data_IF_494037255509
#
_entry.id   IF_494037255509
#
_cell.length_a   1.000
_cell.length_b   1.000
_cell.length_c   1.000
_cell.angle_alpha   90.00
_cell.angle_beta   90.00
_cell.angle_gamma   90.00
#
_symmetry.space_group_name_H-M   'P 1'
#
loop_
_entity.id
_entity.type
_entity.pdbx_description
1 polymer ?
#
# COMPACT_ATOMS: atom_id res chain seq x y z
N UNK A 1 -8.50 -21.46 -10.02
CA UNK A 1 -8.78 -20.55 -9.82
C UNK A 1 -7.67 -19.77 -8.96
N UNK A 2 -7.30 -18.34 -8.93
CA UNK A 2 -6.32 -17.89 -8.02
C UNK A 2 -6.38 -17.78 -6.72
N UNK A 3 -5.55 -17.56 -5.91
CA UNK A 3 -5.55 -17.56 -4.45
C UNK A 3 -4.72 -16.48 -3.82
N UNK A 4 -5.92 -15.45 -3.15
CA UNK A 4 -5.25 -14.39 -2.50
C UNK A 4 -5.13 -14.40 -1.08
N UNK A 5 -3.74 -13.98 -0.49
CA UNK A 5 -3.29 -14.14 0.44
C UNK A 5 -3.57 -12.48 1.65
N UNK A 6 -3.63 -12.52 2.96
CA UNK A 6 -3.83 -11.17 3.50
C UNK A 6 -3.40 -11.59 4.74
N UNK A 7 -2.70 -10.40 5.53
CA UNK A 7 -2.18 -10.01 6.93
C UNK A 7 -1.01 -10.54 7.28
N UNK A 8 -0.63 -11.41 8.07
CA UNK A 8 0.74 -11.71 8.82
C UNK A 8 1.32 -12.63 8.15
N UNK A 9 0.59 -13.90 7.00
CA UNK A 9 1.37 -14.09 5.96
C UNK A 9 1.83 -13.92 4.27
N UNK A 10 1.39 -12.54 4.44
CA UNK A 10 2.48 -11.91 3.56
C UNK A 10 3.13 -11.03 4.21
N UNK A 11 3.74 -11.17 5.00
CA UNK A 11 4.99 -10.70 6.01
C UNK A 11 4.06 -9.06 6.19
N UNK A 12 2.75 -8.99 6.16
CA UNK A 12 2.47 -7.23 6.82
C UNK A 12 2.41 -7.38 8.41
N UNK A 13 2.72 -6.88 9.34
CA UNK A 13 2.63 -6.24 10.55
C UNK A 13 1.89 -5.79 10.76
N UNK A 14 0.94 -5.46 11.92
CA UNK A 14 0.36 -4.69 12.63
C UNK A 14 -1.30 -4.87 11.95
N UNK A 15 -2.42 -4.78 12.82
CA UNK A 15 -3.60 -4.69 13.17
C UNK A 15 -4.02 -4.10 11.51
N UNK A 16 -3.71 -2.48 11.59
CA UNK A 16 -3.72 -1.73 10.14
C UNK A 16 -3.57 -2.58 9.21
N UNK A 17 -2.33 -2.71 8.93
CA UNK A 17 -1.66 -3.28 8.03
C UNK A 17 -2.50 -4.54 7.69
N UNK A 18 -2.62 -5.51 8.28
CA UNK A 18 -3.78 -6.74 7.89
C UNK A 18 -4.74 -6.44 7.36
N UNK A 19 -5.87 -5.40 8.07
CA UNK A 19 -6.99 -5.37 7.84
C UNK A 19 -7.04 -4.44 6.44
N UNK A 20 -6.19 -3.46 6.47
CA UNK A 20 -5.72 -2.57 4.90
C UNK A 20 -5.52 -4.06 3.94
N UNK A 21 -4.54 -4.98 3.76
CA UNK A 21 -4.28 -6.18 3.25
C UNK A 21 -5.58 -6.85 3.32
N UNK A 22 -6.37 -6.96 3.96
CA UNK A 22 -7.28 -7.73 4.03
C UNK A 22 -8.68 -7.07 2.86
N UNK A 23 -9.07 -5.95 3.33
CA UNK A 23 -9.67 -4.97 2.28
C UNK A 23 -9.24 -4.79 0.98
N UNK A 24 -7.79 -4.56 0.70
CA UNK A 24 -7.48 -4.89 -0.67
C UNK A 24 -7.55 -6.39 -1.58
N UNK A 25 -7.36 -7.07 -0.88
CA UNK A 25 -7.91 -8.58 -1.33
C UNK A 25 -9.36 -9.11 -1.55
N UNK A 26 -10.22 -8.69 -0.79
CA UNK A 26 -11.32 -8.88 -0.63
C UNK A 26 -12.04 -8.20 -1.97
N UNK A 27 -11.36 -6.62 -2.22
CA UNK A 27 -11.56 -5.62 -3.23
C UNK A 27 -11.26 -6.79 -4.80
N UNK A 28 -10.10 -7.32 -4.69
CA UNK A 28 -9.27 -8.10 -6.24
C UNK A 28 -9.86 -9.55 -6.19
N UNK A 29 -10.57 -10.26 -4.96
CA UNK A 29 -11.48 -11.45 -5.33
C UNK A 29 -12.75 -10.86 -5.90
N UNK A 30 -13.75 -9.92 -5.07
CA UNK A 30 -14.85 -9.34 -5.94
C UNK A 30 -14.64 -9.04 -7.25
N UNK A 31 -13.72 -8.25 -7.82
CA UNK A 31 -13.09 -7.40 -9.07
C UNK A 31 -12.82 -8.87 -9.96
N UNK A 32 -12.29 -9.69 -9.80
CA UNK A 32 -11.95 -11.16 -10.37
C UNK A 32 -13.17 -11.64 -10.42
N UNK A 33 -14.21 -11.97 -9.78
CA UNK A 33 -15.22 -12.70 -9.78
C UNK A 33 -16.22 -12.15 -10.68
N UNK A 34 -16.34 -10.44 -11.17
CA UNK A 34 -16.83 -9.98 -11.96
C UNK A 34 -16.16 -9.73 -13.78
N UNK A 35 -14.79 -10.28 -13.54
CA UNK A 35 -14.01 -10.10 -14.76
C UNK A 35 -13.18 -8.57 -14.78
N UNK A 36 -13.14 -8.10 -13.85
CA UNK A 36 -12.47 -6.65 -14.10
C UNK A 36 -10.77 -7.15 -13.47
N UNK A 37 -10.40 -5.86 -13.83
CA UNK A 37 -8.98 -6.10 -14.05
C UNK A 37 -8.40 -5.90 -12.54
N UNK A 38 -7.48 -6.37 -12.50
CA UNK A 38 -6.66 -5.70 -10.75
C UNK A 38 -6.07 -4.62 -10.72
N UNK A 39 -6.73 -3.91 -9.34
CA UNK A 39 -6.18 -2.87 -9.29
C UNK A 39 -4.46 -2.68 -8.43
N UNK A 40 -3.84 -1.58 -8.64
CA UNK A 40 -2.67 -1.36 -8.14
C UNK A 40 -2.53 -0.27 -7.30
N UNK A 41 -2.51 -0.92 -5.86
CA UNK A 41 -2.32 0.47 -4.76
C UNK A 41 -1.17 1.32 -5.11
N UNK A 42 -1.36 2.97 -4.69
CA UNK A 42 0.17 3.98 -5.49
C UNK A 42 0.97 3.49 -4.09
N UNK A 43 2.49 3.64 -4.75
CA UNK A 43 3.12 3.24 -3.46
C UNK A 43 3.28 4.54 -2.77
N UNK A 44 3.10 5.86 -2.81
CA UNK A 44 2.66 7.03 -2.03
C UNK A 44 1.85 6.88 -1.13
N UNK A 45 0.94 6.01 -0.89
CA UNK A 45 0.35 5.93 0.07
C UNK A 45 0.58 4.55 1.50
N UNK A 46 0.38 4.71 2.49
CA UNK A 46 0.78 4.13 3.72
C UNK A 46 0.81 1.98 3.21
N UNK A 47 -0.39 1.66 2.53
CA UNK A 47 -0.53 0.77 2.14
C UNK A 47 0.46 -0.15 1.32
N UNK A 48 0.80 0.69 0.13
CA UNK A 48 1.14 0.66 -1.27
C UNK A 48 2.68 0.21 -1.12
N UNK A 49 3.28 1.23 0.08
CA UNK A 49 4.67 1.34 0.62
C UNK A 49 4.95 0.00 1.07
N UNK A 50 4.16 0.09 2.10
CA UNK A 50 4.55 -1.57 2.20
C UNK A 50 4.12 -2.64 1.74
N UNK A 51 3.05 -2.57 1.10
CA UNK A 51 3.02 -3.45 -0.38
C UNK A 51 3.87 -3.52 -1.33
N UNK A 52 4.89 -2.23 -1.46
CA UNK A 52 5.94 -2.27 -2.75
C UNK A 52 7.52 -3.01 -1.65
N UNK A 53 7.57 -2.47 -0.82
CA UNK A 53 8.86 -3.03 -0.01
C UNK A 53 8.42 -4.58 0.37
N UNK A 54 7.43 -5.64 0.84
CA UNK A 54 7.34 -6.65 0.79
C UNK A 54 7.22 -7.38 -0.43
N UNK A 55 6.89 -6.40 -1.30
CA UNK A 55 7.32 -7.72 -2.70
C UNK A 55 8.76 -7.03 -3.49
N UNK A 56 9.45 -6.55 -2.79
CA UNK A 56 10.87 -5.67 -3.06
C UNK A 56 11.74 -7.42 -3.08
N UNK A 57 12.22 -7.75 -4.79
CA UNK A 57 12.96 -9.35 -4.26
C UNK A 57 14.26 -9.15 -4.44
N UNK A 58 14.74 -7.88 -3.93
CA UNK A 58 16.27 -7.29 -4.11
C UNK A 58 16.93 -7.78 -2.84
N UNK A 59 15.51 -7.94 -1.76
CA UNK A 59 16.42 -8.58 -0.66
C UNK A 59 16.38 -10.48 -0.31
N UNK A 60 17.50 -10.56 0.18
CA UNK A 60 17.95 -12.20 0.46
C UNK A 60 17.15 -12.21 1.04
N UNK A 61 16.62 -11.62 2.37
CA UNK A 61 16.56 -12.19 3.95
C UNK A 61 14.38 -11.42 3.75
N UNK A 62 14.06 -11.73 3.45
CA UNK A 62 12.67 -11.56 3.97
C UNK A 62 12.29 -11.07 4.82
N UNK A 63 12.23 -10.17 5.47
CA UNK A 63 11.78 -9.98 6.96
C UNK A 63 10.30 -9.22 6.74
N UNK A 64 9.04 -10.15 7.61
CA UNK A 64 7.70 -9.30 7.89
C UNK A 64 7.87 -7.48 8.60
N UNK A 65 6.93 -6.55 8.36
CA UNK A 65 7.37 -5.19 8.67
C UNK A 65 6.10 -4.18 8.39
N UNK A 66 6.21 -3.42 9.33
CA UNK A 66 4.91 -2.44 9.25
C UNK A 66 5.56 -1.24 8.33
N UNK A 67 4.63 -0.81 8.34
CA UNK A 67 4.33 1.15 7.57
C UNK A 67 5.62 1.81 8.13
N UNK A 68 6.60 2.22 7.29
CA UNK A 68 7.87 3.40 7.67
C UNK A 68 7.33 4.32 6.91
N UNK A 69 8.36 5.49 7.65
CA UNK A 69 8.74 6.68 6.45
C UNK A 69 9.66 6.72 5.42
N UNK A 70 9.80 5.58 6.20
CA UNK A 70 11.26 5.27 4.85
C UNK A 70 11.11 4.35 3.54
N UNK A 71 9.88 3.64 3.88
CA UNK A 71 9.48 3.01 2.34
C UNK A 71 8.14 3.90 1.59
N UNK A 72 8.07 4.91 1.82
CA UNK A 72 7.40 5.89 1.39
C UNK A 72 8.26 6.72 0.35
N UNK A 73 8.19 6.57 -0.75
CA UNK A 73 8.59 7.63 -1.62
C UNK A 73 9.31 9.03 -1.49
N UNK A 74 10.01 9.45 -1.65
CA UNK A 74 10.56 10.81 -1.54
C UNK A 74 9.57 11.88 -1.98
N UNK A 75 9.84 13.18 -1.66
CA UNK A 75 9.12 14.13 -2.11
C UNK A 75 9.91 14.94 -3.19
N UNK A 76 9.55 15.62 -4.25
CA UNK A 76 10.38 15.56 -5.31
C UNK A 76 11.41 17.42 -4.92
N UNK A 77 10.92 17.62 -3.98
CA UNK A 77 11.68 18.93 -3.57
C UNK A 77 11.89 18.47 -1.83
N UNK A 78 13.34 18.96 -1.35
CA UNK A 78 13.60 18.17 -0.22
C UNK A 78 13.05 19.26 0.55
N UNK A 79 12.28 18.78 1.68
CA UNK A 79 12.38 19.18 2.91
C UNK A 79 13.16 18.91 4.00
N UNK A 80 14.04 19.77 4.40
CA UNK A 80 14.59 19.77 5.57
C UNK A 80 14.81 19.58 7.07
N UNK A 81 13.26 20.37 7.27
CA UNK A 81 12.53 20.32 8.51
C UNK A 81 11.48 18.72 9.14
N UNK A 82 11.96 17.57 9.46
CA UNK A 82 11.65 16.71 9.81
C UNK A 82 9.82 16.71 9.71
N UNK A 83 9.30 17.92 10.73
CA UNK A 83 7.83 17.85 10.83
C UNK A 83 7.39 18.35 9.64
N UNK A 84 7.88 19.10 8.87
CA UNK A 84 7.13 19.45 7.67
C UNK A 84 7.12 18.68 6.31
N UNK A 85 8.26 17.55 6.34
CA UNK A 85 8.50 16.88 5.56
C UNK A 85 7.34 15.52 5.65
N UNK A 86 7.12 15.19 6.92
CA UNK A 86 6.37 14.13 7.10
C UNK A 86 5.23 14.36 7.12
N UNK A 87 4.60 16.26 7.31
CA UNK A 87 3.55 16.18 6.92
C UNK A 87 2.97 16.52 5.22
N UNK A 88 3.90 17.11 4.56
CA UNK A 88 3.83 16.99 3.28
C UNK A 88 3.82 15.67 2.71
N UNK A 89 4.16 15.01 2.78
CA UNK A 89 4.43 13.49 2.68
C UNK A 89 2.93 12.61 2.99
N UNK A 90 2.43 12.86 4.34
CA UNK A 90 1.36 12.71 4.51
C UNK A 90 0.36 13.40 3.66
N UNK A 91 0.04 14.47 3.50
CA UNK A 91 -0.49 15.35 2.01
C UNK A 91 -0.75 13.95 1.12
N UNK A 92 0.62 14.20 0.54
CA UNK A 92 0.58 13.55 -0.67
C UNK A 92 0.32 12.14 -1.05
N UNK A 93 0.53 11.32 0.67
CA UNK A 93 -0.07 10.06 0.60
C UNK A 93 -1.42 9.63 0.62
N UNK A 94 -2.19 10.76 1.52
CA UNK A 94 -3.96 10.85 1.13
C UNK A 94 -4.24 11.11 -0.14
N UNK A 95 -3.96 11.96 -0.67
CA UNK A 95 -4.27 12.57 -2.23
C UNK A 95 -4.56 11.38 -3.15
N UNK A 96 -2.98 10.29 -2.83
CA UNK A 96 -3.09 9.53 -3.97
C UNK A 96 -4.18 8.23 -3.49
N UNK A 97 -4.05 7.82 -2.05
CA UNK A 97 -5.46 7.09 -1.58
C UNK A 97 -6.71 7.65 -1.79
N UNK A 98 -7.42 9.22 -2.54
CA UNK A 98 -8.20 9.45 -2.17
C UNK A 98 -8.49 9.27 -4.23
N UNK A 99 -7.72 9.49 -4.90
CA UNK A 99 -7.54 8.73 -6.41
C UNK A 99 -7.51 7.62 -6.43
N UNK A 100 -6.80 6.77 -6.01
CA UNK A 100 -6.84 5.51 -5.55
C UNK A 100 -8.61 4.85 -5.30
N UNK A 101 -8.90 5.53 -4.71
CA UNK A 101 -10.15 4.95 -3.68
C UNK A 101 -11.70 5.20 -5.02
N UNK A 102 -11.55 6.63 -6.02
CA UNK A 102 -12.05 6.37 -6.64
C UNK A 102 -12.06 5.21 -7.74
N UNK A 103 -10.99 4.70 -8.41
CA UNK A 103 -10.59 3.64 -9.20
C UNK A 103 -11.23 2.44 -8.59
N UNK A 104 -11.38 2.03 -7.14
CA UNK A 104 -11.93 1.17 -6.55
C UNK A 104 -13.24 1.05 -6.56
N UNK A 105 -14.28 2.19 -6.84
CA UNK A 105 -15.97 2.30 -6.88
C UNK A 105 -15.99 1.86 -8.15
N UNK A 106 -16.36 0.91 -8.52
CA UNK A 106 -17.01 0.48 -9.73
C UNK A 106 -18.67 1.26 -9.95
N UNK A 107 -18.41 1.80 -10.74
CA UNK A 107 -20.10 2.05 -11.42
C UNK A 107 -20.49 0.70 -11.86
#
# INVERSE_FOLDING_TARGET
RPLWFAGQITGAEGYVEAAACGAMVGIHAAREMLGWSPLTVPPECALGAVVAHLQNTVSHDFQPANVTWSMVPPLPTAIREKKLRRAALAERALAALAEFAERVRVR
#
